data_IF_762397613658
#
_entry.id   IF_762397613658
#
_cell.length_a   1.000
_cell.length_b   1.000
_cell.length_c   1.000
_cell.angle_alpha   90.00
_cell.angle_beta   90.00
_cell.angle_gamma   90.00
#
_symmetry.space_group_name_H-M   'P 1'
#
loop_
_entity.id
_entity.type
_entity.pdbx_description
1 polymer ?
#
# COMPACT_ATOMS: atom_id res chain seq x y z
N UNK A 1 5.63 -11.52 -4.30
CA UNK A 1 5.66 -11.60 -5.48
C UNK A 1 4.44 -10.69 -6.44
N UNK A 2 5.82 -10.11 -7.80
CA UNK A 2 4.96 -9.18 -7.84
C UNK A 2 5.23 -9.62 -9.20
N UNK A 3 3.68 -9.46 -10.02
CA UNK A 3 3.62 -9.93 -11.37
C UNK A 3 2.77 -8.52 -12.04
N UNK A 4 3.59 -8.55 -13.51
CA UNK A 4 3.06 -7.22 -13.75
C UNK A 4 2.60 -7.80 -15.71
N UNK A 5 1.45 -7.37 -16.28
CA UNK A 5 1.38 -7.40 -17.56
C UNK A 5 0.77 -6.09 -18.16
N UNK A 6 0.48 -5.92 -19.68
CA UNK A 6 0.35 -5.03 -20.48
C UNK A 6 -0.71 -5.36 -21.40
N UNK A 7 -1.94 -4.73 -21.58
CA UNK A 7 -2.67 -4.94 -22.26
C UNK A 7 -3.61 -6.02 -22.38
N UNK A 8 -4.00 -6.98 -21.01
CA UNK A 8 -4.39 -8.02 -21.08
C UNK A 8 -3.31 -8.93 -21.25
N UNK A 9 -2.53 -8.54 -21.58
CA UNK A 9 -1.18 -9.66 -22.26
C UNK A 9 -0.24 -10.37 -21.30
N UNK A 10 0.67 -11.52 -21.57
CA UNK A 10 1.20 -12.00 -20.76
C UNK A 10 1.75 -11.30 -19.30
N UNK A 11 1.67 -11.74 -17.82
CA UNK A 11 2.23 -11.44 -16.45
C UNK A 11 3.93 -11.96 -16.79
N UNK A 12 4.52 -10.97 -16.23
CA UNK A 12 5.67 -10.98 -16.08
C UNK A 12 6.01 -11.04 -14.88
N UNK A 13 6.71 -12.06 -13.99
CA UNK A 13 7.17 -11.85 -12.81
C UNK A 13 8.49 -11.33 -12.38
N UNK A 14 8.65 -10.27 -11.57
CA UNK A 14 9.22 -9.26 -11.42
C UNK A 14 10.38 -9.54 -10.35
N UNK A 15 10.12 -10.29 -9.58
CA UNK A 15 10.60 -10.43 -8.11
C UNK A 15 11.78 -10.13 -7.97
N UNK A 16 12.61 -10.74 -8.88
CA UNK A 16 14.01 -10.92 -9.27
C UNK A 16 14.71 -9.81 -9.42
N UNK A 17 14.20 -8.88 -10.49
CA UNK A 17 14.75 -8.02 -11.51
C UNK A 17 14.46 -6.56 -10.80
N UNK A 18 13.43 -6.33 -10.10
CA UNK A 18 12.75 -4.96 -9.75
C UNK A 18 12.90 -4.88 -8.40
N UNK A 19 13.11 -3.90 -7.50
CA UNK A 19 13.38 -3.43 -5.93
C UNK A 19 12.71 -1.79 -6.19
N UNK A 20 12.19 -1.81 -5.16
CA UNK A 20 11.53 -1.01 -4.79
C UNK A 20 12.43 -0.30 -3.71
N UNK A 21 12.49 1.26 -4.32
CA UNK A 21 13.69 2.24 -3.56
C UNK A 21 12.41 3.28 -2.45
N UNK A 22 11.21 3.29 -2.97
CA UNK A 22 10.13 3.47 -1.66
C UNK A 22 8.84 3.86 -2.19
N UNK A 23 8.00 3.61 -1.58
CA UNK A 23 6.85 3.87 -1.66
C UNK A 23 5.35 4.03 -0.73
N UNK A 24 5.27 5.14 -0.84
CA UNK A 24 4.46 6.18 0.11
C UNK A 24 2.58 6.32 -0.63
N UNK A 25 2.20 6.03 0.48
CA UNK A 25 0.46 6.77 0.40
C UNK A 25 0.22 7.28 1.25
N UNK A 26 -0.78 8.66 0.95
CA UNK A 26 -1.45 9.49 1.30
C UNK A 26 -2.61 9.13 0.59
N UNK A 27 -3.62 9.91 1.72
CA UNK A 27 -5.80 9.75 1.55
C UNK A 27 -6.27 11.09 2.42
N UNK A 28 -6.70 11.40 1.90
CA UNK A 28 -7.73 11.92 2.46
C UNK A 28 -9.16 11.57 2.26
N UNK A 29 -9.54 11.68 3.48
CA UNK A 29 -10.88 10.76 4.14
C UNK A 29 -12.32 11.18 4.48
N UNK A 30 -13.27 11.03 4.15
CA UNK A 30 -14.44 11.61 4.25
C UNK A 30 -15.30 10.51 5.33
N UNK A 31 -15.67 10.40 6.62
CA UNK A 31 -16.01 9.49 7.12
C UNK A 31 -17.32 9.30 7.57
N UNK A 32 -18.55 8.68 7.31
CA UNK A 32 -19.81 9.28 8.04
C UNK A 32 -20.23 7.45 8.96
N UNK A 33 -19.86 7.75 10.19
CA UNK A 33 -20.06 6.55 11.02
C UNK A 33 -21.43 6.66 11.86
N UNK A 34 -22.30 6.19 11.26
CA UNK A 34 -23.64 5.92 12.21
C UNK A 34 -23.43 4.70 13.23
N UNK A 35 -23.64 5.06 14.33
CA UNK A 35 -23.63 4.26 15.52
C UNK A 35 -24.78 4.24 16.48
N UNK A 36 -24.89 3.24 17.55
CA UNK A 36 -26.16 2.88 17.98
C UNK A 36 -25.28 1.95 19.47
N UNK A 37 -26.02 2.52 20.77
CA UNK A 37 -25.91 1.65 21.76
C UNK A 37 -26.42 0.54 22.15
N UNK A 38 -26.51 -0.62 22.03
CA UNK A 38 -27.16 -1.60 22.27
C UNK A 38 -27.26 -1.98 23.65
N UNK A 39 -26.18 -2.06 24.75
CA UNK A 39 -25.87 -1.98 25.68
C UNK A 39 -25.19 -0.54 26.53
N UNK A 40 -25.35 -0.52 27.64
CA UNK A 40 -24.28 0.72 28.21
C UNK A 40 -23.05 0.67 28.00
N UNK A 41 -22.32 -0.94 27.38
CA UNK A 41 -20.82 -1.15 27.47
C UNK A 41 -21.06 -1.53 26.28
N UNK A 42 -21.59 -1.20 25.15
CA UNK A 42 -21.37 -2.04 23.71
C UNK A 42 -21.80 -0.65 22.84
N UNK A 43 -20.99 -0.52 21.76
CA UNK A 43 -21.36 0.40 20.43
C UNK A 43 -21.24 0.01 19.63
N UNK A 44 -22.48 -0.11 18.40
CA UNK A 44 -22.08 -0.84 17.28
C UNK A 44 -22.03 0.06 16.49
N UNK A 45 -21.51 0.42 15.19
CA UNK A 45 -21.61 1.25 14.47
C UNK A 45 -21.40 0.55 12.93
N UNK A 46 -21.99 1.55 11.88
CA UNK A 46 -21.64 1.46 10.87
C UNK A 46 -20.73 2.22 10.43
N UNK A 47 -19.73 2.13 9.37
CA UNK A 47 -18.54 2.92 8.51
C UNK A 47 -19.00 3.22 7.28
N UNK A 48 -19.53 4.17 6.93
CA UNK A 48 -19.40 4.88 5.30
C UNK A 48 -18.26 5.88 4.69
N UNK A 49 -17.14 5.68 4.28
CA UNK A 49 -15.81 6.11 4.06
C UNK A 49 -15.97 6.42 2.49
N UNK A 50 -15.25 7.96 1.93
CA UNK A 50 -15.00 8.07 0.73
C UNK A 50 -13.69 8.67 1.25
N UNK A 51 -12.54 8.46 -0.22
CA UNK A 51 -11.26 8.67 0.15
C UNK A 51 -10.73 8.67 -1.56
N UNK A 52 -10.11 9.44 -1.69
CA UNK A 52 -8.27 9.53 -2.82
C UNK A 52 -7.63 9.58 -2.10
N UNK A 53 -7.15 8.10 -1.91
CA UNK A 53 -5.25 8.18 -2.13
C UNK A 53 -4.55 7.67 -3.27
N UNK A 54 -3.25 8.72 -2.75
CA UNK A 54 -2.42 9.31 -4.06
C UNK A 54 -1.22 8.26 -3.57
N UNK A 55 -0.76 7.11 -4.33
CA UNK A 55 0.69 6.37 -4.31
C UNK A 55 1.68 6.87 -5.06
N UNK A 56 2.67 6.89 -4.34
CA UNK A 56 4.01 7.42 -5.30
C UNK A 56 5.18 6.11 -4.88
N UNK A 57 5.51 5.45 -6.25
CA UNK A 57 6.15 4.49 -6.17
C UNK A 57 7.40 4.81 -7.19
N UNK A 58 8.73 4.35 -6.18
CA UNK A 58 9.88 4.69 -7.35
C UNK A 58 10.11 3.27 -6.86
N UNK A 59 10.82 2.16 -8.29
CA UNK A 59 11.34 1.53 -8.35
C UNK A 59 12.75 1.54 -9.46
N UNK A 60 14.08 -0.02 -9.25
CA UNK A 60 14.76 0.29 -10.21
C UNK A 60 14.72 -1.43 -11.03
N UNK A 61 14.88 -1.56 -12.28
CA UNK A 61 15.12 -2.58 -12.54
C UNK A 61 16.71 -3.00 -12.59
N UNK A 62 16.46 -4.82 -11.83
CA UNK A 62 18.21 -4.75 -12.00
C UNK A 62 18.83 -6.33 -12.65
N UNK A 63 19.72 -6.21 -12.92
CA UNK A 63 20.28 -7.61 -13.29
C UNK A 63 21.93 -7.55 -13.29
N UNK A 64 22.52 -8.51 -13.01
CA UNK A 64 23.50 -9.22 -12.59
C UNK A 64 24.99 -9.14 -13.44
N UNK A 65 25.69 -8.77 -13.54
CA UNK A 65 27.01 -8.82 -13.98
C UNK A 65 27.44 -10.09 -14.45
N UNK A 66 28.63 -10.23 -15.05
CA UNK A 66 29.24 -11.24 -15.19
C UNK A 66 30.13 -11.71 -13.83
N UNK A 67 30.29 -11.13 -12.68
CA UNK A 67 30.67 -11.24 -11.59
C UNK A 67 29.51 -11.45 -10.26
N UNK A 68 28.09 -11.68 -10.84
CA UNK A 68 26.91 -11.93 -10.39
C UNK A 68 27.01 -10.25 -9.18
N UNK A 69 27.36 -9.45 -9.68
CA UNK A 69 26.76 -8.07 -8.96
C UNK A 69 25.58 -7.30 -9.81
N UNK A 70 24.58 -7.35 -9.05
CA UNK A 70 23.32 -7.01 -9.27
C UNK A 70 23.61 -5.61 -9.41
N UNK A 71 23.42 -4.81 -10.96
CA UNK A 71 23.31 -3.03 -10.91
C UNK A 71 21.91 -2.80 -11.74
N UNK A 72 21.39 -1.61 -11.42
CA UNK A 72 20.50 -0.81 -12.22
C UNK A 72 20.91 -0.75 -13.51
N UNK A 73 19.95 -1.10 -13.79
CA UNK A 73 19.99 -0.73 -15.72
C UNK A 73 19.09 0.78 -15.84
N UNK A 74 17.85 0.51 -15.05
CA UNK A 74 16.47 1.31 -15.57
C UNK A 74 15.89 2.04 -14.08
N UNK A 75 15.37 3.32 -13.88
CA UNK A 75 14.90 3.45 -12.75
C UNK A 75 13.66 4.21 -13.26
N UNK A 76 12.29 3.83 -12.43
CA UNK A 76 10.78 4.62 -12.81
C UNK A 76 10.36 5.31 -11.85
N UNK A 77 9.74 6.32 -11.43
CA UNK A 77 8.93 6.58 -10.54
C UNK A 77 7.60 7.29 -11.07
N UNK A 78 6.33 6.16 -10.41
CA UNK A 78 5.12 6.32 -10.82
C UNK A 78 4.53 7.15 -9.76
N UNK A 79 3.33 8.11 -10.44
CA UNK A 79 2.25 8.61 -9.06
C UNK A 79 0.90 8.09 -10.07
N UNK A 80 0.43 7.60 -8.94
CA UNK A 80 -1.35 7.01 -8.75
C UNK A 80 -2.55 7.78 -7.95
N UNK A 81 -3.42 8.09 -8.25
CA UNK A 81 -4.48 8.59 -7.61
C UNK A 81 -5.44 7.53 -8.31
N UNK A 82 -6.48 7.27 -6.88
CA UNK A 82 -7.41 6.56 -7.25
C UNK A 82 -8.52 7.03 -6.06
N UNK A 83 -9.86 6.70 -6.26
CA UNK A 83 -11.02 7.13 -5.63
C UNK A 83 -11.24 5.91 -5.10
N UNK A 84 -11.66 5.61 -3.61
CA UNK A 84 -12.25 4.37 -3.01
C UNK A 84 -13.16 4.87 -2.13
N UNK A 85 -14.35 3.73 -2.21
CA UNK A 85 -15.00 3.98 -1.37
C UNK A 85 -15.24 2.79 -0.62
N UNK A 86 -15.54 3.20 0.60
CA UNK A 86 -15.37 1.83 1.58
C UNK A 86 -16.45 2.01 2.37
N UNK A 87 -17.23 0.22 2.94
CA UNK A 87 -17.95 -0.08 3.67
C UNK A 87 -17.56 -0.84 5.01
N UNK A 88 -18.65 -0.61 5.78
CA UNK A 88 -18.23 -1.59 6.91
C UNK A 88 -19.30 -1.42 8.50
N UNK A 89 -18.24 -2.16 9.19
CA UNK A 89 -19.26 -2.79 10.48
C UNK A 89 -17.99 -2.84 11.89
N UNK A 90 -18.20 -2.37 12.54
CA UNK A 90 -17.25 -2.17 13.89
C UNK A 90 -18.67 -2.54 15.40
N UNK A 91 -18.03 -2.86 16.60
CA UNK A 91 -18.10 -2.57 17.64
C UNK A 91 -17.45 -2.28 18.34
N UNK A 92 -17.48 -1.25 19.95
CA UNK A 92 -16.57 -1.16 20.47
C UNK A 92 -17.53 -1.38 21.94
N UNK A 93 -17.26 -2.52 22.60
CA UNK A 93 -16.90 -3.12 24.15
C UNK A 93 -16.36 -1.96 24.67
N UNK A 94 -16.98 -1.20 25.82
CA UNK A 94 -16.16 -0.36 27.03
C UNK A 94 -16.55 -1.07 28.17
N UNK A 95 -15.73 -0.82 28.96
CA UNK A 95 -15.95 -0.68 30.72
C UNK A 95 -15.47 0.08 31.38
N UNK A 96 -15.57 0.31 32.27
CA UNK A 96 -14.99 1.11 33.61
C UNK A 96 -14.24 0.22 34.07
N UNK A 97 -13.01 0.88 34.19
CA UNK A 97 -11.86 0.37 35.42
C UNK A 97 -11.06 1.73 36.03
N UNK A 98 -11.10 1.22 37.45
CA UNK A 98 -10.00 2.38 37.99
C UNK A 98 -10.19 3.92 38.07
N UNK A 99 -11.44 4.13 37.83
CA UNK A 99 -11.84 5.89 37.86
C UNK A 99 -11.98 6.19 36.32
N UNK A 100 -11.56 5.61 35.34
CA UNK A 100 -11.24 5.50 33.50
C UNK A 100 -12.33 4.66 33.21
N UNK A 101 -11.61 4.28 32.20
CA UNK A 101 -12.71 3.23 30.93
C UNK A 101 -11.83 2.80 30.36
N UNK A 102 -12.00 1.44 29.86
CA UNK A 102 -10.79 0.72 28.62
C UNK A 102 -11.89 0.62 27.85
N UNK A 103 -11.86 0.48 26.74
CA UNK A 103 -12.63 0.12 24.98
C UNK A 103 -11.51 -0.37 23.97
N UNK A 104 -12.73 -1.28 23.37
CA UNK A 104 -11.86 -2.73 22.22
C UNK A 104 -12.54 -1.67 21.17
N UNK A 105 -12.02 -0.90 20.30
CA UNK A 105 -12.48 -0.55 19.02
C UNK A 105 -12.24 -2.13 17.94
N UNK A 106 -12.81 -2.82 17.54
CA UNK A 106 -13.42 -3.88 16.38
C UNK A 106 -13.94 -3.56 14.98
N UNK A 107 -13.70 -3.34 14.03
CA UNK A 107 -14.11 -3.09 12.64
C UNK A 107 -13.48 -4.50 11.46
N UNK A 108 -14.15 -4.32 10.62
CA UNK A 108 -14.00 -5.07 9.82
C UNK A 108 -14.71 -3.99 7.95
N UNK A 109 -14.01 -3.69 7.10
CA UNK A 109 -14.06 -3.24 5.90
C UNK A 109 -14.04 -3.60 5.10
N UNK A 110 -14.81 -3.31 3.65
CA UNK A 110 -14.63 -3.75 2.35
C UNK A 110 -14.09 -2.07 1.75
N UNK A 111 -12.98 -2.31 1.22
CA UNK A 111 -13.10 -1.07 0.28
C UNK A 111 -12.83 -1.21 -1.13
N UNK A 112 -13.56 -0.73 -1.78
CA UNK A 112 -13.78 -0.70 -3.39
C UNK A 112 -13.25 0.38 -4.22
N UNK A 113 -12.12 0.41 -4.54
CA UNK A 113 -10.75 0.88 -5.20
C UNK A 113 -11.03 0.82 -6.68
N UNK A 114 -11.04 1.96 -7.61
CA UNK A 114 -10.99 1.74 -8.90
C UNK A 114 -9.82 1.22 -9.21
N UNK A 115 -8.23 0.83 -9.00
CA UNK A 115 -7.26 0.31 -9.82
C UNK A 115 -7.66 -0.99 -9.30
N UNK A 116 -9.09 -1.76 -8.43
CA UNK A 116 -8.64 -3.11 -7.65
C UNK A 116 -9.51 -3.76 -8.30
N UNK A 117 -9.44 -5.35 -8.43
CA UNK A 117 -10.52 -6.06 -9.51
C UNK A 117 -11.45 -6.79 -7.82
N UNK A 118 -10.95 -6.34 -7.03
CA UNK A 118 -12.05 -7.04 -5.61
C UNK A 118 -11.86 -6.27 -4.83
N UNK A 119 -12.75 -5.47 -4.03
CA UNK A 119 -12.71 -4.96 -2.79
C UNK A 119 -11.83 -5.28 -1.95
N UNK A 120 -10.93 -4.61 -1.53
CA UNK A 120 -9.96 -5.02 -0.70
C UNK A 120 -10.53 -4.89 0.91
N UNK A 121 -9.95 -5.95 1.59
CA UNK A 121 -10.66 -6.37 3.21
C UNK A 121 -9.73 -5.85 4.05
N UNK A 122 -10.40 -5.35 4.92
CA UNK A 122 -9.26 -4.79 6.25
C UNK A 122 -10.20 -5.34 7.77
N UNK A 123 -9.39 -5.60 8.83
CA UNK A 123 -10.04 -6.12 9.61
C UNK A 123 -8.96 -5.25 11.00
N UNK A 124 -9.40 -4.14 11.86
CA UNK A 124 -8.74 -3.28 12.99
C UNK A 124 -9.20 -3.63 14.22
N UNK A 125 -8.50 -3.55 14.68
CA UNK A 125 -8.37 -3.82 16.23
C UNK A 125 -7.55 -2.91 17.17
N UNK A 126 -8.25 -2.01 18.21
CA UNK A 126 -7.67 -1.13 18.55
C UNK A 126 -8.09 -1.01 20.28
N UNK A 127 -7.16 -1.91 21.09
CA UNK A 127 -7.69 -1.06 22.72
C UNK A 127 -7.09 0.33 22.84
N UNK A 128 -8.40 1.11 23.69
CA UNK A 128 -7.53 2.08 24.33
C UNK A 128 -8.24 2.55 25.56
N UNK A 129 -7.26 3.05 26.70
CA UNK A 129 -7.24 3.21 27.64
C UNK A 129 -7.91 4.86 28.15
N UNK A 130 -8.55 5.39 28.51
CA UNK A 130 -9.09 6.97 28.85
C UNK A 130 -9.70 7.48 30.31
N UNK A 131 -9.84 8.35 30.32
CA UNK A 131 -10.44 9.32 31.17
C UNK A 131 -11.26 10.29 30.64
N UNK A 132 -12.94 9.83 31.28
CA UNK A 132 -13.48 11.62 31.24
C UNK A 132 -13.61 12.20 32.49
N UNK A 133 -13.26 13.55 32.03
CA UNK A 133 -12.96 15.17 33.01
C UNK A 133 -14.12 15.70 32.92
N UNK A 134 -15.27 15.50 34.07
CA UNK A 134 -16.64 16.36 34.00
C UNK A 134 -16.09 17.56 34.22
N UNK A 135 -17.40 18.77 33.84
CA UNK A 135 -16.97 20.40 33.79
C UNK A 135 -18.07 21.09 34.96
N UNK A 136 -18.12 22.12 35.32
CA UNK A 136 -18.87 22.57 36.04
C UNK A 136 -20.26 22.98 35.20
N UNK A 137 -20.64 22.45 34.31
CA UNK A 137 -21.67 22.62 33.28
C UNK A 137 -21.98 21.01 33.05
N UNK A 138 -22.94 20.51 33.86
CA UNK A 138 -23.16 18.95 33.86
C UNK A 138 -23.43 18.17 32.36
N UNK A 139 -23.15 19.06 31.41
CA UNK A 139 -23.53 18.20 30.17
C UNK A 139 -22.08 18.57 29.02
N UNK A 140 -20.91 18.85 30.20
CA UNK A 140 -19.65 19.57 29.55
C UNK A 140 -18.88 18.28 30.34
N UNK A 141 -18.23 18.13 29.20
CA UNK A 141 -17.20 16.95 29.73
C UNK A 141 -15.92 16.64 28.34
N UNK A 142 -14.55 16.40 28.70
CA UNK A 142 -13.28 16.00 28.04
C UNK A 142 -12.81 14.64 28.72
N UNK A 143 -13.17 13.95 27.54
CA UNK A 143 -12.32 12.31 27.64
C UNK A 143 -11.24 12.69 26.70
N UNK A 144 -10.54 11.69 27.42
CA UNK A 144 -9.24 11.84 26.89
C UNK A 144 -8.78 10.26 27.09
N UNK A 145 -7.61 9.71 25.86
CA UNK A 145 -6.99 8.50 25.89
C UNK A 145 -6.37 8.12 25.08
N UNK A 146 -5.53 7.31 25.35
CA UNK A 146 -4.07 6.61 25.30
C UNK A 146 -4.52 5.18 24.40
N UNK A 147 -3.93 4.57 23.70
CA UNK A 147 -4.01 3.16 22.69
C UNK A 147 -3.10 2.89 21.93
N UNK A 148 -3.45 2.36 20.96
CA UNK A 148 -2.99 1.52 20.02
C UNK A 148 -3.98 0.76 18.91
N UNK A 149 -3.95 0.76 17.29
CA UNK A 149 -4.52 -0.11 17.01
C UNK A 149 -3.51 -1.23 15.92
N UNK A 150 -3.82 -2.10 15.77
CA UNK A 150 -3.74 -2.87 14.78
C UNK A 150 -4.43 -2.94 13.37
N UNK A 151 -3.80 -3.00 12.44
CA UNK A 151 -4.56 -3.15 11.15
C UNK A 151 -4.00 -4.38 10.41
N UNK A 152 -5.16 -5.08 10.03
CA UNK A 152 -4.82 -6.74 8.97
C UNK A 152 -5.94 -6.49 7.72
N UNK A 153 -4.59 -6.72 6.60
CA UNK A 153 -5.79 -6.39 5.61
C UNK A 153 -5.38 -7.55 4.54
N UNK A 154 -5.98 -8.25 3.44
CA UNK A 154 -5.37 -8.99 2.12
C UNK A 154 -4.36 -8.61 1.38
N UNK A 155 -3.41 -9.28 1.88
CA UNK A 155 -2.28 -9.52 1.36
C UNK A 155 -2.15 -9.31 -0.38
N UNK A 156 -2.76 -10.65 -0.93
CA UNK A 156 -3.11 -10.45 -2.06
C UNK A 156 -3.59 -9.02 -2.40
N UNK A 157 -3.02 -8.76 -3.93
CA UNK A 157 -3.72 -7.63 -4.74
C UNK A 157 -3.77 -7.75 -5.99
N UNK A 158 -4.72 -7.52 -6.32
CA UNK A 158 -4.77 -7.96 -8.26
C UNK A 158 -5.33 -6.45 -8.88
N UNK A 159 -5.09 -6.05 -9.72
CA UNK A 159 -5.74 -4.78 -10.27
C UNK A 159 -5.52 -4.41 -11.65
N UNK A 160 -5.83 -3.32 -12.11
CA UNK A 160 -5.46 -3.19 -13.79
C UNK A 160 -5.57 -1.53 -13.33
N UNK A 161 -4.43 -0.67 -13.92
CA UNK A 161 -4.66 0.84 -14.09
C UNK A 161 -4.63 1.07 -15.21
N UNK A 162 -4.75 3.02 -15.79
CA UNK A 162 -4.27 3.25 -17.40
C UNK A 162 -2.85 3.68 -17.24
N UNK A 163 -2.14 3.20 -18.22
CA UNK A 163 -0.69 3.46 -18.18
C UNK A 163 -0.39 4.80 -18.39
N UNK A 164 -1.66 5.47 -18.77
CA UNK A 164 -1.43 7.47 -18.70
C UNK A 164 -1.89 7.54 -17.09
N UNK A 165 -2.17 6.59 -16.31
CA UNK A 165 -2.43 7.38 -15.10
C UNK A 165 -1.08 7.20 -14.13
N UNK A 166 -0.23 5.65 -14.21
CA UNK A 166 0.91 5.96 -13.74
C UNK A 166 2.04 6.08 -14.29
N UNK A 167 2.49 6.92 -15.61
CA UNK A 167 3.30 7.48 -16.10
C UNK A 167 2.67 8.66 -16.70
N UNK A 168 2.68 9.91 -16.03
CA UNK A 168 1.78 11.29 -16.19
C UNK A 168 3.03 12.21 -17.49
N UNK A 169 4.54 11.48 -17.55
CA UNK A 169 5.13 11.81 -17.93
C UNK A 169 5.83 10.57 -19.31
N UNK A 170 4.80 11.23 -20.04
CA UNK A 170 5.27 9.93 -21.61
C UNK A 170 6.56 9.98 -22.19
N UNK A 171 6.85 11.17 -22.25
CA UNK A 171 8.19 11.42 -22.66
C UNK A 171 9.37 10.67 -21.97
N UNK A 172 9.49 10.84 -20.62
CA UNK A 172 10.68 10.59 -20.50
C UNK A 172 10.93 8.76 -20.19
N UNK A 173 9.21 8.50 -20.27
CA UNK A 173 9.20 6.82 -19.60
C UNK A 173 9.95 6.14 -21.13
N UNK A 174 9.25 6.41 -22.08
CA UNK A 174 9.87 5.66 -23.65
C UNK A 174 11.45 6.01 -23.42
N UNK A 175 12.60 6.79 -23.22
CA UNK A 175 13.64 6.99 -23.35
C UNK A 175 14.36 6.11 -22.14
N UNK A 176 13.81 6.04 -21.47
CA UNK A 176 14.22 5.05 -20.36
C UNK A 176 14.14 3.88 -20.63
N UNK A 177 12.91 3.27 -21.14
CA UNK A 177 12.55 2.06 -21.64
C UNK A 177 13.84 1.63 -23.06
N UNK A 178 13.96 2.96 -23.00
CA UNK A 178 15.12 2.39 -24.82
C UNK A 178 16.24 1.91 -23.94
N UNK A 179 16.83 3.33 -23.21
CA UNK A 179 18.14 3.08 -22.37
C UNK A 179 18.41 1.70 -21.51
N UNK A 180 17.08 1.30 -21.34
CA UNK A 180 17.08 -0.28 -20.14
C UNK A 180 17.05 -1.27 -20.94
N UNK A 181 16.55 -1.24 -22.49
CA UNK A 181 17.14 -2.56 -23.33
C UNK A 181 17.96 -2.50 -23.96
N UNK A 182 18.45 -1.26 -24.17
CA UNK A 182 20.05 -1.09 -24.57
C UNK A 182 21.16 -1.75 -23.37
N UNK A 183 20.67 -1.44 -22.36
CA UNK A 183 21.48 -1.98 -20.96
C UNK A 183 21.36 -3.53 -21.00
N UNK A 184 20.31 -3.78 -21.58
CA UNK A 184 19.99 -5.26 -21.36
C UNK A 184 20.98 -6.35 -22.63
N UNK A 185 20.89 -5.33 -24.17
CA UNK A 185 21.76 -6.19 -25.01
C UNK A 185 23.23 -6.35 -24.34
N UNK A 186 23.81 -4.86 -24.31
CA UNK A 186 25.20 -4.72 -23.60
C UNK A 186 25.68 -5.58 -22.62
N UNK A 187 24.75 -5.68 -21.43
CA UNK A 187 24.92 -6.69 -20.39
C UNK A 187 24.83 -8.24 -20.81
N UNK A 188 23.85 -8.62 -21.45
CA UNK A 188 23.92 -9.74 -22.78
C UNK A 188 24.90 -10.22 -22.84
N UNK A 189 25.57 -9.33 -24.02
CA UNK A 189 26.89 -9.90 -24.66
C UNK A 189 27.68 -9.78 -23.68
N UNK A 190 27.93 -9.34 -22.86
CA UNK A 190 29.50 -9.31 -21.87
C UNK A 190 29.19 -10.81 -20.99
N UNK A 191 27.58 -11.34 -20.42
CA UNK A 191 27.42 -12.07 -20.06
C UNK A 191 28.12 -13.55 -21.05
N UNK A 192 27.47 -13.47 -22.70
CA UNK A 192 27.99 -14.65 -23.11
C UNK A 192 29.15 -14.23 -23.83
N UNK A 193 29.76 -12.82 -23.92
CA UNK A 193 31.82 -13.12 -24.21
C UNK A 193 32.46 -13.70 -23.30
N UNK A 194 32.18 -13.60 -21.51
CA UNK A 194 32.53 -14.24 -20.57
C UNK A 194 31.94 -15.65 -20.74
N UNK A 195 30.93 -16.45 -20.84
CA UNK A 195 30.73 -17.32 -20.91
C UNK A 195 31.69 -18.69 -22.14
N UNK A 196 31.49 -17.45 -23.02
CA UNK A 196 32.37 -17.97 -24.35
C UNK A 196 33.72 -18.48 -24.24
N UNK A 197 34.47 -17.19 -22.87
CA UNK A 197 35.89 -17.16 -23.19
C UNK A 197 36.62 -18.37 -22.03
N UNK A 198 35.49 -18.97 -21.35
CA UNK A 198 35.53 -20.30 -20.26
C UNK A 198 35.86 -21.34 -20.94
N UNK A 199 37.23 -22.18 -20.44
CA UNK A 199 37.10 -23.32 -20.70
C UNK A 199 36.07 -24.46 -20.42
N UNK A 200 36.06 -25.67 -20.84
CA UNK A 200 35.26 -26.48 -20.69
C UNK A 200 35.03 -27.20 -19.16
N UNK A 201 36.23 -26.82 -18.64
CA UNK A 201 36.47 -27.05 -17.20
C UNK A 201 35.63 -26.27 -16.51
N UNK A 202 35.49 -24.80 -16.89
CA UNK A 202 35.46 -23.94 -15.96
C UNK A 202 33.99 -23.74 -16.62
N UNK A 203 33.04 -24.26 -17.46
CA UNK A 203 31.88 -23.61 -18.29
C UNK A 203 30.86 -25.28 -17.11
N UNK A 204 32.03 -26.23 -17.09
CA UNK A 204 31.18 -27.38 -15.92
C UNK A 204 31.29 -27.22 -14.73
N UNK A 205 31.80 -26.32 -14.38
CA UNK A 205 31.92 -25.46 -12.81
C UNK A 205 30.78 -25.24 -12.04
N UNK A 206 30.19 -25.99 -11.32
CA UNK A 206 28.71 -25.03 -10.68
C UNK A 206 28.67 -24.33 -10.57
N UNK A 207 29.78 -23.43 -9.38
CA UNK A 207 29.39 -21.94 -9.55
C UNK A 207 29.66 -21.37 -10.86
N UNK A 208 30.01 -21.45 -11.95
CA UNK A 208 29.95 -20.42 -13.02
C UNK A 208 28.59 -20.56 -13.57
N UNK A 209 28.33 -22.11 -14.29
CA UNK A 209 27.09 -22.74 -14.43
C UNK A 209 26.03 -21.97 -13.67
N UNK A 210 25.84 -21.57 -11.89
CA UNK A 210 24.44 -21.04 -11.26
C UNK A 210 24.68 -19.55 -11.85
N UNK A 211 26.01 -18.87 -12.10
CA UNK A 211 26.01 -17.18 -12.84
C UNK A 211 25.60 -17.04 -13.61
N UNK A 212 25.99 -18.33 -15.23
CA UNK A 212 25.58 -17.81 -16.38
C UNK A 212 23.81 -17.92 -16.13
N UNK A 213 23.49 -19.32 -15.77
CA UNK A 213 21.76 -19.47 -15.62
C UNK A 213 21.12 -17.98 -15.10
N UNK A 214 21.73 -17.62 -13.73
CA UNK A 214 20.90 -16.35 -13.13
C UNK A 214 20.65 -15.04 -14.11
N UNK A 215 22.18 -15.13 -14.59
CA UNK A 215 22.34 -13.65 -15.34
C UNK A 215 21.54 -13.80 -16.62
N UNK A 216 21.29 -14.93 -17.05
CA UNK A 216 20.54 -15.18 -18.48
C UNK A 216 18.85 -15.26 -17.94
N UNK A 217 18.78 -15.40 -16.61
CA UNK A 217 17.43 -15.58 -16.42
C UNK A 217 16.95 -14.32 -16.38
N UNK A 218 17.90 -13.40 -15.42
CA UNK A 218 17.11 -11.89 -15.25
C UNK A 218 17.19 -11.04 -16.44
N UNK A 219 18.44 -11.11 -17.18
CA UNK A 219 18.55 -10.72 -18.42
C UNK A 219 16.96 -10.96 -19.07
N UNK A 220 16.83 -11.93 -19.63
CA UNK A 220 15.40 -12.61 -20.26
C UNK A 220 14.59 -11.92 -19.29
N UNK A 221 13.91 -11.94 -18.57
CA UNK A 221 13.07 -10.97 -17.50
C UNK A 221 12.96 -10.08 -18.02
N UNK A 222 13.87 -9.16 -17.76
CA UNK A 222 14.02 -7.65 -17.97
C UNK A 222 13.52 -7.28 -19.23
N UNK A 223 14.67 -8.33 -20.22
CA UNK A 223 14.34 -7.58 -21.53
C UNK A 223 12.66 -8.07 -22.07
N UNK A 224 12.28 -9.37 -21.73
CA UNK A 224 10.75 -9.36 -21.82
C UNK A 224 9.78 -8.40 -20.89
N UNK A 225 9.92 -7.78 -20.02
CA UNK A 225 9.15 -6.61 -19.24
C UNK A 225 9.35 -5.50 -19.78
N UNK A 226 10.60 -4.83 -20.67
CA UNK A 226 10.92 -3.81 -20.86
C UNK A 226 10.36 -3.87 -22.84
N UNK A 227 10.62 -4.92 -23.42
CA UNK A 227 9.94 -5.05 -24.57
C UNK A 227 8.17 -5.06 -24.49
N UNK A 228 7.84 -5.07 -23.52
CA UNK A 228 5.96 -5.45 -23.54
C UNK A 228 5.76 -3.49 -22.97
N UNK A 229 6.47 -3.17 -22.23
CA UNK A 229 6.32 -2.15 -21.81
C UNK A 229 6.44 -1.22 -23.03
N UNK A 230 7.75 -1.19 -24.06
CA UNK A 230 7.82 -0.82 -25.03
C UNK A 230 6.60 -0.20 -25.74
N UNK A 231 6.30 -1.81 -26.43
CA UNK A 231 4.53 -1.67 -26.68
C UNK A 231 3.86 -1.01 -26.48
N UNK A 232 3.43 -1.15 -24.77
CA UNK A 232 2.07 -0.55 -24.02
C UNK A 232 2.73 1.40 -24.25
N UNK A 233 3.70 1.80 -24.26
CA UNK A 233 4.21 3.20 -24.53
C UNK A 233 3.52 3.34 -26.08
N UNK A 234 3.61 2.69 -26.85
CA UNK A 234 3.51 3.35 -28.50
C UNK A 234 1.81 3.46 -28.76
N UNK A 235 0.96 2.99 -27.66
CA UNK A 235 -0.69 3.10 -27.57
C UNK A 235 -0.86 3.70 -26.35
N UNK A 236 -0.26 4.61 -25.64
CA UNK A 236 -0.44 5.46 -24.69
C UNK A 236 -1.89 5.49 -23.87
N UNK A 237 -2.50 5.98 -24.74
CA UNK A 237 -3.89 6.42 -24.21
C UNK A 237 -4.99 5.34 -24.53
N UNK A 238 -4.75 3.71 -24.76
CA UNK A 238 -5.63 3.25 -24.79
C UNK A 238 -4.79 1.91 -23.65
N UNK A 239 -3.75 2.03 -23.44
CA UNK A 239 -2.54 1.04 -23.14
C UNK A 239 -3.14 0.88 -21.12
N UNK A 240 -3.34 -0.50 -20.77
CA UNK A 240 -3.09 -0.83 -18.85
C UNK A 240 -1.91 -1.74 -18.42
N UNK A 241 -2.18 -1.43 -17.24
CA UNK A 241 -1.43 -2.34 -16.62
C UNK A 241 -1.96 -3.39 -15.72
N UNK A 242 -1.70 -4.14 -15.73
CA UNK A 242 -2.83 -5.50 -15.12
C UNK A 242 -1.15 -5.79 -13.87
N UNK A 243 -1.66 -6.14 -12.66
CA UNK A 243 -0.45 -6.47 -11.68
C UNK A 243 -1.52 -7.03 -10.54
N UNK A 244 -0.08 -8.27 -9.94
CA UNK A 244 -0.56 -9.21 -9.16
C UNK A 244 0.68 -8.91 -8.61
N UNK A 245 -0.20 -8.40 -6.91
CA UNK A 245 0.90 -8.16 -6.07
C UNK A 245 0.83 -8.68 -4.69
N UNK A 246 1.52 -8.85 -4.24
CA UNK A 246 1.90 -9.29 -2.10
C UNK A 246 2.14 -8.54 -1.86
N UNK A 247 1.75 -7.82 -0.79
CA UNK A 247 2.22 -6.45 -0.08
C UNK A 247 1.67 -6.98 1.70
N UNK A 248 2.98 -6.22 2.29
CA UNK A 248 2.52 -6.47 3.74
C UNK A 248 2.84 -5.27 4.63
N UNK A 249 2.43 -5.18 5.45
CA UNK A 249 2.24 -4.06 6.34
C UNK A 249 3.76 -3.73 6.86
N UNK A 250 4.56 -2.61 6.80
CA UNK A 250 5.52 -3.25 7.30
C UNK A 250 5.23 -2.64 9.24
N UNK A 251 4.35 -2.04 9.18
CA UNK A 251 4.25 -1.94 10.79
C UNK A 251 2.75 -1.77 11.09
N UNK A 252 2.43 -3.21 11.60
CA UNK A 252 0.94 -3.76 11.72
C UNK A 252 0.11 -3.17 12.89
N UNK A 253 1.23 -2.71 13.96
CA UNK A 253 0.80 -1.77 15.37
C UNK A 253 0.61 -0.18 14.94
N UNK A 254 0.08 0.47 15.38
CA UNK A 254 -0.01 2.04 15.57
C UNK A 254 -0.41 2.44 17.23
N UNK A 255 0.15 3.34 17.58
CA UNK A 255 0.09 4.47 18.61
C UNK A 255 -1.24 4.97 18.26
N UNK A 256 -2.16 5.57 19.51
CA UNK A 256 -2.70 6.83 18.94
C UNK A 256 -3.07 7.65 20.21
N UNK A 257 -3.29 8.59 19.97
CA UNK A 257 -3.63 9.56 21.65
C UNK A 257 -4.94 10.56 21.20
N UNK A 258 -5.49 10.77 21.81
CA UNK A 258 -6.94 11.33 21.28
C UNK A 258 -8.08 11.97 22.47
N UNK A 259 -8.70 12.95 22.30
CA UNK A 259 -9.54 13.32 22.75
C UNK A 259 -10.99 13.99 22.29
N UNK A 260 -12.21 13.66 23.20
CA UNK A 260 -13.39 14.26 22.56
C UNK A 260 -14.15 15.41 24.04
N UNK A 261 -14.17 16.10 23.23
CA UNK A 261 -14.85 17.26 23.92
C UNK A 261 -16.95 17.34 23.84
N UNK A 262 -17.54 17.03 24.48
CA UNK A 262 -18.79 17.14 24.55
C UNK A 262 -19.49 18.51 25.06
N UNK A 263 -20.12 19.27 23.97
CA UNK A 263 -20.42 20.38 24.01
C UNK A 263 -21.52 20.67 24.35
N UNK A 264 -22.29 20.07 24.82
CA UNK A 264 -23.87 19.70 25.15
C UNK A 264 -24.29 18.26 24.62
N UNK A 265 -25.88 18.11 25.25
CA UNK A 265 -26.21 16.76 25.33
C UNK A 265 -26.02 16.13 23.55
N UNK A 266 -26.46 17.04 22.66
CA UNK A 266 -26.35 16.47 21.16
C UNK A 266 -24.81 16.73 20.62
N UNK A 267 -24.38 17.73 21.10
CA UNK A 267 -22.88 17.90 20.36
C UNK A 267 -21.74 17.43 20.79
N UNK A 268 -20.71 17.26 19.92
CA UNK A 268 -19.21 15.98 20.08
C UNK A 268 -18.31 16.68 19.02
N UNK A 269 -17.03 16.90 19.88
CA UNK A 269 -15.92 17.25 18.96
C UNK A 269 -14.81 16.14 19.19
N UNK A 270 -14.27 15.77 18.14
CA UNK A 270 -13.74 14.70 18.37
C UNK A 270 -12.43 14.56 17.68
N UNK A 271 -11.06 14.79 18.22
CA UNK A 271 -9.46 14.74 17.62
C UNK A 271 -8.75 13.35 18.03
N UNK A 272 -8.04 12.51 17.22
CA UNK A 272 -7.19 11.46 17.56
C UNK A 272 -6.15 11.88 16.42
N UNK A 273 -4.89 11.36 16.81
CA UNK A 273 -3.50 11.55 16.35
C UNK A 273 -2.95 10.13 16.51
N UNK A 274 -2.69 9.41 15.58
CA UNK A 274 -1.75 8.34 15.26
C UNK A 274 -0.74 8.44 14.35
N UNK A 275 0.67 7.81 15.12
CA UNK A 275 2.13 7.80 15.60
C UNK A 275 2.39 6.30 15.61
N UNK A 276 3.33 6.03 14.51
CA UNK A 276 4.35 4.66 14.89
C UNK A 276 5.33 4.13 14.08
N UNK A 277 6.31 4.81 13.69
CA UNK A 277 7.69 4.46 12.59
C UNK A 277 7.08 5.36 11.35
N UNK A 278 6.34 4.43 10.22
CA UNK A 278 6.08 5.39 8.73
C UNK A 278 5.35 5.56 8.66
N UNK A 279 3.87 5.36 9.42
CA UNK A 279 2.73 5.84 9.76
C UNK A 279 1.91 6.86 10.68
N UNK A 280 1.41 7.54 10.24
CA UNK A 280 1.32 8.95 10.69
C UNK A 280 -0.47 9.20 10.11
N UNK A 281 -1.47 9.34 10.80
CA UNK A 281 -2.87 9.44 10.89
C UNK A 281 -3.14 10.59 11.89
N UNK A 282 -4.02 11.46 10.63
CA UNK A 282 -5.05 12.51 11.70
C UNK A 282 -6.50 12.35 11.78
N UNK A 283 -7.28 12.23 12.82
CA UNK A 283 -8.75 12.19 12.94
C UNK A 283 -9.27 13.39 13.42
N UNK A 284 -10.38 14.27 12.78
CA UNK A 284 -11.39 14.71 13.25
C UNK A 284 -12.67 14.74 13.11
N UNK A 285 -13.26 14.89 13.99
CA UNK A 285 -14.95 14.42 14.16
C UNK A 285 -15.73 15.54 14.27
N UNK A 286 -16.74 15.24 14.06
CA UNK A 286 -18.24 16.23 14.55
C UNK A 286 -18.83 14.89 14.70
N UNK A 287 -19.86 15.09 16.06
CA UNK A 287 -20.74 13.95 16.14
C UNK A 287 -21.88 14.64 16.95
N UNK A 288 -23.18 14.10 16.50
CA UNK A 288 -24.31 14.66 16.95
C UNK A 288 -25.15 13.43 17.46
N UNK A 289 -25.98 13.17 18.55
CA UNK A 289 -26.63 12.80 19.09
C UNK A 289 -28.32 12.81 19.14
N UNK A 290 -28.76 11.91 18.51
CA UNK A 290 -30.20 12.18 18.30
C UNK A 290 -30.74 11.05 19.62
N UNK A 291 -32.21 11.75 20.15
CA UNK A 291 -32.96 10.76 20.86
C UNK A 291 -32.55 10.86 22.62
N UNK A 292 -31.73 12.10 23.05
CA UNK A 292 -31.82 12.41 24.47
C UNK A 292 -32.51 13.45 24.84
#
# INVERSE_FOLDING_TARGET
NLNVGFNNGPKYNLDQIVRFNYAESEAAALNIRPDIWLFPFLNVYGILAFSKPNTLIDFGVWVPDTANVWKEIATYSTKASFNASTFGLGMTPTIGIAGGWMALDMNVTWSDVDALDKPAFAFVFGPRLGKTFKFKKPEQNIAMWVGGFRLMYSNATNGSISLSEVLPDNGNAQAKVDAGLQKVEETQTQVDNWWGGLTNAQQNNPVNKAKYETANSALTAAGNFLNAADGALGTVSNSTVQYSLDKQVKNMWNFIVGAQYQLNKHWMLRGEYGFLGSRQQFIGGLQYRFGL
#
